data_IF_133290013773
#
_entry.id   IF_133290013773
#
_cell.length_a   1.000
_cell.length_b   1.000
_cell.length_c   1.000
_cell.angle_alpha   90.00
_cell.angle_beta   90.00
_cell.angle_gamma   90.00
#
_symmetry.space_group_name_H-M   'P 1'
#
loop_
_entity.id
_entity.type
_entity.pdbx_description
1 polymer ?
#
# COMPACT_ATOMS: atom_id res chain seq x y z
N UNK A 1 -59.00 -35.86 11.20
CA UNK A 1 -57.66 -35.64 10.69
C UNK A 1 -57.70 -34.58 10.03
N UNK A 2 -56.30 -33.46 10.75
CA UNK A 2 -55.67 -32.01 10.89
C UNK A 2 -54.67 -32.74 10.18
N UNK A 3 -54.43 -32.01 8.85
CA UNK A 3 -52.54 -32.26 8.69
C UNK A 3 -52.45 -31.07 9.17
N UNK A 4 -50.71 -30.81 10.32
CA UNK A 4 -50.14 -29.82 10.49
C UNK A 4 -49.05 -29.59 8.90
N UNK A 5 -49.15 -28.75 8.47
CA UNK A 5 -47.98 -28.36 7.59
C UNK A 5 -47.07 -27.32 8.61
N UNK A 6 -45.89 -27.96 8.68
CA UNK A 6 -44.82 -27.23 8.98
C UNK A 6 -43.79 -26.76 8.23
N UNK A 7 -44.38 -25.03 8.31
CA UNK A 7 -43.05 -24.18 7.30
C UNK A 7 -42.20 -24.14 8.50
N UNK A 8 -40.81 -24.98 8.03
CA UNK A 8 -39.39 -24.83 7.68
C UNK A 8 -39.27 -23.42 7.62
N UNK A 9 -39.09 -22.17 8.80
CA UNK A 9 -38.94 -20.85 8.20
C UNK A 9 -37.22 -20.93 7.86
N UNK A 10 -36.68 -20.96 6.96
CA UNK A 10 -35.14 -21.18 6.99
C UNK A 10 -34.54 -19.58 7.46
N UNK A 11 -34.24 -19.67 8.50
CA UNK A 11 -33.13 -18.30 9.12
C UNK A 11 -31.98 -18.30 7.92
N UNK A 12 -32.21 -17.57 6.63
CA UNK A 12 -31.08 -16.87 5.68
C UNK A 12 -30.39 -16.09 7.01
N UNK A 13 -29.59 -16.39 7.85
CA UNK A 13 -28.87 -15.89 8.37
C UNK A 13 -27.84 -14.72 6.85
N UNK A 14 -27.98 -13.89 6.71
CA UNK A 14 -27.28 -13.04 6.27
C UNK A 14 -25.90 -13.07 6.54
N UNK A 15 -24.94 -13.18 6.16
CA UNK A 15 -23.81 -12.95 6.35
C UNK A 15 -23.48 -11.60 6.04
N UNK A 16 -23.48 -11.02 7.13
CA UNK A 16 -23.47 -9.40 7.38
C UNK A 16 -21.61 -9.28 6.91
N UNK A 17 -21.36 -9.40 5.39
CA UNK A 17 -20.20 -8.66 4.97
C UNK A 17 -19.30 -7.97 6.26
N UNK A 18 -18.07 -8.61 7.16
CA UNK A 18 -17.39 -7.52 7.95
C UNK A 18 -17.36 -6.41 7.00
N UNK A 19 -17.84 -4.81 7.67
CA UNK A 19 -17.68 -3.80 7.38
C UNK A 19 -15.66 -3.42 7.85
N UNK A 20 -15.34 -3.54 6.82
CA UNK A 20 -13.60 -4.08 6.33
C UNK A 20 -13.63 -2.26 5.31
N UNK A 21 -13.40 -1.19 5.90
CA UNK A 21 -13.24 0.32 4.86
C UNK A 21 -12.62 -0.32 3.46
N UNK A 22 -12.67 -0.18 3.06
CA UNK A 22 -11.58 -0.27 1.57
C UNK A 22 -10.67 0.21 1.84
N UNK A 23 -9.49 -0.21 0.74
CA UNK A 23 -8.07 0.03 0.85
C UNK A 23 -7.12 0.39 -0.32
N UNK A 24 -6.51 1.36 -0.26
CA UNK A 24 -5.31 1.42 -1.52
C UNK A 24 -3.81 1.35 -1.05
N UNK A 25 -3.23 0.33 -1.98
CA UNK A 25 -1.88 0.32 -1.70
C UNK A 25 -1.10 1.28 -2.79
N UNK A 26 -0.27 1.88 -1.95
CA UNK A 26 0.67 2.74 -2.76
C UNK A 26 1.57 2.56 -2.82
N UNK A 27 2.12 1.65 -4.28
CA UNK A 27 3.68 1.06 -4.52
C UNK A 27 4.55 2.03 -5.44
N UNK A 28 5.38 2.07 -4.81
CA UNK A 28 6.86 2.20 -5.06
C UNK A 28 7.45 1.29 -6.59
N UNK A 29 7.74 2.32 -7.48
CA UNK A 29 8.10 1.42 -8.40
C UNK A 29 9.29 2.81 -9.29
N UNK A 30 9.92 3.34 -8.52
CA UNK A 30 10.71 4.51 -9.05
C UNK A 30 11.96 4.05 -8.97
N UNK A 31 13.43 4.35 -9.46
CA UNK A 31 14.41 3.86 -9.93
C UNK A 31 15.18 3.57 -8.75
N UNK A 32 14.84 3.63 -7.61
CA UNK A 32 16.14 3.06 -6.26
C UNK A 32 15.21 1.74 -6.24
N UNK A 33 13.90 1.19 -6.86
CA UNK A 33 13.30 0.21 -6.32
C UNK A 33 14.30 -1.14 -7.37
N UNK A 34 15.02 -0.53 -8.43
CA UNK A 34 15.66 -1.99 -9.67
C UNK A 34 17.13 -2.00 -8.79
N UNK A 35 17.72 -1.43 -7.43
CA UNK A 35 18.28 -2.07 -6.84
C UNK A 35 18.38 -3.35 -6.32
N UNK A 36 19.77 -3.71 -5.87
CA UNK A 36 19.83 -4.62 -5.35
C UNK A 36 19.74 -5.08 -3.99
N UNK A 37 18.37 -5.06 -3.36
CA UNK A 37 18.00 -5.26 -2.16
C UNK A 37 18.57 -5.33 -0.56
N UNK A 38 18.98 -5.01 0.13
CA UNK A 38 18.70 -5.37 1.84
C UNK A 38 20.43 -5.59 2.24
N UNK A 39 21.40 -5.43 1.29
CA UNK A 39 22.57 -5.28 1.43
C UNK A 39 23.84 -4.30 0.61
N UNK A 40 24.61 -3.39 1.47
CA UNK A 40 25.41 -2.72 0.67
C UNK A 40 26.71 -4.11 0.32
N UNK A 41 27.12 -4.37 -1.27
CA UNK A 41 27.89 -5.34 -1.88
C UNK A 41 27.81 -5.45 -3.14
N UNK A 42 28.34 -4.91 -4.01
CA UNK A 42 28.74 -5.80 -5.46
C UNK A 42 27.45 -6.25 -6.17
N UNK A 43 27.32 -5.20 -6.98
CA UNK A 43 26.70 -6.09 -8.58
C UNK A 43 26.89 -7.82 -8.68
N UNK A 44 26.46 -8.42 -7.52
CA UNK A 44 26.76 -9.76 -8.08
C UNK A 44 25.93 -10.33 -9.12
N UNK A 45 26.16 -11.07 -10.32
CA UNK A 45 24.92 -11.61 -11.40
C UNK A 45 23.92 -12.59 -10.26
N UNK A 46 22.59 -12.23 -10.31
CA UNK A 46 22.19 -12.58 -9.70
C UNK A 46 21.28 -12.37 -8.39
N UNK A 47 21.82 -11.05 -7.75
CA UNK A 47 21.04 -10.49 -6.75
C UNK A 47 19.18 -10.09 -7.18
N UNK A 48 19.00 -10.44 -6.26
CA UNK A 48 17.74 -9.74 -6.10
C UNK A 48 17.10 -8.45 -5.84
N UNK A 49 16.31 -7.60 -7.17
CA UNK A 49 16.32 -6.41 -6.57
C UNK A 49 15.00 -5.97 -5.46
N UNK A 50 14.99 -5.14 -4.99
CA UNK A 50 13.98 -4.90 -3.89
C UNK A 50 12.41 -5.30 -4.65
N UNK A 51 12.50 -4.45 -5.87
CA UNK A 51 11.03 -4.65 -6.52
C UNK A 51 10.70 -6.17 -6.49
N UNK A 52 11.43 -7.13 -6.96
CA UNK A 52 11.57 -8.61 -6.94
C UNK A 52 11.07 -9.20 -5.40
N UNK A 53 11.59 -8.54 -4.20
CA UNK A 53 11.39 -8.72 -3.09
C UNK A 53 9.81 -8.45 -2.28
N UNK A 54 9.49 -7.11 -3.04
CA UNK A 54 8.39 -6.72 -2.41
C UNK A 54 7.09 -7.48 -3.60
N UNK A 55 7.21 -8.33 -4.86
CA UNK A 55 6.73 -8.78 -5.81
C UNK A 55 6.19 -10.48 -4.79
N UNK A 56 7.71 -10.89 -4.49
CA UNK A 56 7.24 -12.32 -3.69
C UNK A 56 6.60 -12.12 -2.77
N UNK A 57 6.78 -11.28 -1.61
CA UNK A 57 5.73 -10.78 -0.37
C UNK A 57 4.43 -10.63 -0.91
N UNK A 58 4.34 -9.40 -2.27
CA UNK A 58 2.84 -9.57 -2.21
C UNK A 58 2.35 -10.62 -2.86
N UNK A 59 2.85 -11.40 -3.80
CA UNK A 59 2.03 -12.89 -3.86
C UNK A 59 1.95 -13.70 -2.67
N UNK A 60 2.48 -13.54 -1.77
CA UNK A 60 2.27 -14.33 -0.54
C UNK A 60 1.29 -13.88 0.22
N UNK A 61 1.02 -12.79 0.40
CA UNK A 61 0.13 -12.08 1.31
C UNK A 61 -1.15 -11.33 0.79
N UNK A 62 -1.59 -11.12 -0.34
CA UNK A 62 -2.33 -10.65 -1.37
C UNK A 62 -3.96 -11.71 -1.42
N UNK A 63 -3.27 -12.90 -1.35
CA UNK A 63 -4.52 -13.72 -1.70
C UNK A 63 -5.48 -13.55 -0.17
N UNK A 64 -4.40 -13.78 0.95
CA UNK A 64 -5.38 -13.53 2.19
C UNK A 64 -6.37 -11.82 2.58
N UNK A 65 -5.91 -11.31 2.17
CA UNK A 65 -6.36 -9.47 2.45
C UNK A 65 -6.92 -9.26 1.41
N UNK A 66 -6.88 -9.51 0.52
CA UNK A 66 -8.41 -9.54 -0.87
C UNK A 66 -9.40 -10.14 -0.33
N UNK A 67 -9.63 -11.87 0.39
CA UNK A 67 -10.52 -12.27 0.47
C UNK A 67 -11.31 -11.38 1.62
N UNK A 68 -11.07 -10.66 2.55
CA UNK A 68 -11.70 -9.98 3.46
C UNK A 68 -11.93 -8.57 3.29
N UNK A 69 -11.12 -7.83 2.23
CA UNK A 69 -11.23 -6.29 2.09
C UNK A 69 -10.87 -6.29 0.49
N UNK A 70 -11.90 -5.25 0.02
CA UNK A 70 -11.51 -4.75 -1.56
C UNK A 70 -10.08 -3.82 -1.14
N UNK A 71 -9.54 -3.87 -2.40
CA UNK A 71 -8.09 -3.31 -1.88
C UNK A 71 -7.92 -2.46 -3.81
N UNK A 72 -7.41 -1.41 -3.79
CA UNK A 72 -6.89 -1.23 -4.87
C UNK A 72 -5.51 -0.85 -5.07
N UNK A 73 -4.94 -0.32 -6.11
CA UNK A 73 -3.39 -0.10 -6.14
C UNK A 73 -3.30 1.33 -7.15
N UNK A 74 -2.59 2.25 -6.23
CA UNK A 74 -1.67 3.17 -7.02
C UNK A 74 -0.41 2.79 -7.37
N UNK A 75 0.60 2.68 -8.63
CA UNK A 75 1.55 2.67 -8.69
C UNK A 75 2.30 4.04 -9.19
N UNK A 76 3.86 4.51 -8.53
CA UNK A 76 4.45 5.59 -8.62
C UNK A 76 6.15 4.97 -9.25
N UNK A 77 6.28 6.08 -9.95
CA UNK A 77 7.61 6.16 -10.30
C UNK A 77 7.95 5.22 -11.42
N UNK A 78 7.15 3.98 -12.34
CA UNK A 78 7.36 3.48 -13.24
C UNK A 78 7.89 4.57 -14.70
N UNK A 79 8.45 3.90 -15.42
CA UNK A 79 8.75 4.71 -16.94
C UNK A 79 10.17 5.82 -16.79
N UNK A 80 10.04 5.79 -17.82
CA UNK A 80 11.43 7.05 -18.05
C UNK A 80 12.16 7.90 -17.27
N UNK A 81 13.28 7.98 -16.87
CA UNK A 81 13.97 8.18 -15.90
C UNK A 81 13.48 10.29 -16.14
N UNK A 82 13.44 10.62 -14.89
CA UNK A 82 12.81 12.03 -14.54
C UNK A 82 10.97 12.68 -14.35
N UNK A 83 10.88 11.34 -14.77
CA UNK A 83 9.10 11.37 -14.82
C UNK A 83 8.72 11.52 -13.31
N UNK A 84 7.76 12.16 -12.93
CA UNK A 84 6.86 12.29 -11.79
C UNK A 84 5.68 11.22 -12.05
N UNK A 85 5.34 10.53 -12.24
CA UNK A 85 4.45 9.23 -13.09
C UNK A 85 3.58 8.73 -11.76
N UNK A 86 2.31 9.13 -12.01
CA UNK A 86 1.64 8.41 -10.93
C UNK A 86 0.16 7.01 -11.71
N UNK A 87 -0.22 6.62 -11.45
CA UNK A 87 -0.99 5.68 -12.05
C UNK A 87 -1.89 4.77 -11.09
N UNK A 88 -3.34 4.93 -11.52
CA UNK A 88 -4.58 4.29 -10.82
C UNK A 88 -4.33 2.91 -11.43
N UNK A 89 -3.85 1.93 -11.17
CA UNK A 89 -4.02 0.69 -11.84
C UNK A 89 -5.38 -0.71 -11.75
N UNK A 90 -6.00 0.02 -10.17
CA UNK A 90 -6.64 -0.66 -10.07
C UNK A 90 -7.78 0.18 -8.78
N UNK A 91 -9.09 -0.01 -9.12
CA UNK A 91 -9.75 0.92 -7.91
C UNK A 91 -10.38 -0.45 -7.12
N UNK A 92 -10.67 0.01 -5.89
CA UNK A 92 -10.40 -1.20 -4.61
C UNK A 92 -11.85 -2.09 -5.25
N UNK A 93 -11.54 -3.46 -5.29
CA UNK A 93 -12.04 -4.48 -5.47
C UNK A 93 -11.87 -6.05 -4.69
N UNK A 94 -12.68 -6.55 -4.56
CA UNK A 94 -12.89 -7.62 -3.99
C UNK A 94 -12.15 -8.94 -4.78
N UNK A 95 -11.52 -9.56 -4.05
CA UNK A 95 -10.24 -10.70 -4.50
C UNK A 95 -9.20 -10.44 -5.49
N UNK A 96 -8.69 -8.87 -5.33
CA UNK A 96 -7.81 -8.01 -6.05
C UNK A 96 -6.98 -9.00 -6.71
N UNK A 97 -6.00 -9.89 -5.64
CA UNK A 97 -5.01 -10.59 -5.71
C UNK A 97 -4.66 -10.65 -6.89
N UNK A 98 -5.01 -11.33 -7.75
CA UNK A 98 -4.78 -11.53 -9.47
C UNK A 98 -4.70 -10.17 -10.19
N UNK A 99 -5.16 -9.07 -10.14
CA UNK A 99 -5.33 -7.73 -10.72
C UNK A 99 -3.89 -7.28 -9.93
N UNK A 100 -3.90 -7.15 -8.79
CA UNK A 100 -2.32 -6.45 -8.39
C UNK A 100 -1.11 -6.70 -8.51
N UNK A 101 -0.78 -8.29 -8.72
CA UNK A 101 0.16 -8.82 -8.92
C UNK A 101 0.44 -9.24 -10.58
N UNK A 102 -0.29 -9.20 -11.28
CA UNK A 102 -0.56 -8.67 -12.54
C UNK A 102 0.44 -7.56 -13.40
N UNK A 103 -0.45 -6.19 -12.64
CA UNK A 103 -0.05 -5.00 -12.46
C UNK A 103 1.80 -4.46 -12.10
N UNK A 104 1.47 -5.43 -10.60
CA UNK A 104 2.72 -5.16 -10.23
C UNK A 104 4.17 -5.79 -11.07
N UNK A 105 4.03 -7.62 -11.74
CA UNK A 105 4.84 -7.76 -12.31
C UNK A 105 5.10 -6.70 -13.67
N UNK A 106 4.43 -6.05 -14.16
CA UNK A 106 4.35 -5.83 -15.36
C UNK A 106 5.36 -3.88 -15.27
N UNK A 107 5.71 -3.80 -13.97
CA UNK A 107 6.49 -2.05 -13.74
C UNK A 107 7.53 -2.77 -13.65
N UNK A 108 8.26 -1.71 -14.60
CA UNK A 108 9.81 -1.46 -14.57
C UNK A 108 10.20 0.19 -13.92
N UNK A 109 11.10 -0.02 -12.99
CA UNK A 109 11.12 0.56 -11.95
C UNK A 109 12.55 1.72 -12.79
N UNK A 110 12.30 3.14 -13.28
CA UNK A 110 13.06 4.09 -13.79
C UNK A 110 12.70 5.66 -13.15
N UNK A 111 11.49 5.91 -12.76
CA UNK A 111 11.00 7.33 -12.91
C UNK A 111 11.80 7.78 -11.09
N UNK A 112 10.88 9.11 -10.59
CA UNK A 112 11.07 9.91 -9.97
C UNK A 112 9.96 9.67 -8.65
N UNK A 113 10.00 9.96 -7.54
CA UNK A 113 9.36 9.34 -6.52
C UNK A 113 7.93 10.44 -5.96
N UNK A 114 6.89 10.43 -6.55
CA UNK A 114 5.96 11.67 -6.27
C UNK A 114 4.91 11.27 -5.70
N UNK A 115 5.24 10.87 -4.24
CA UNK A 115 4.47 10.32 -2.96
C UNK A 115 3.78 11.49 -2.70
N UNK A 116 3.33 12.02 -2.36
CA UNK A 116 3.05 13.44 -2.21
C UNK A 116 1.56 13.49 -3.18
N UNK A 117 1.68 13.42 -4.82
CA UNK A 117 0.61 12.92 -5.42
C UNK A 117 -0.09 11.71 -5.09
N UNK A 118 0.78 10.40 -5.07
CA UNK A 118 0.10 9.27 -5.06
C UNK A 118 -0.51 9.12 -3.97
N UNK A 119 -0.33 9.54 -3.04
CA UNK A 119 -1.17 9.84 -1.44
C UNK A 119 -2.46 10.18 -1.34
N UNK A 120 -2.18 11.39 -2.41
CA UNK A 120 -3.45 12.44 -2.66
C UNK A 120 -3.96 12.13 -3.40
N UNK A 121 -3.80 10.65 -4.77
CA UNK A 121 -4.76 10.83 -5.57
C UNK A 121 -5.72 8.97 -5.03
N UNK A 122 -4.89 8.06 -4.50
CA UNK A 122 -5.16 7.40 -3.25
C UNK A 122 -6.35 7.64 -2.49
N UNK A 123 -6.33 8.84 -1.49
CA UNK A 123 -7.18 9.22 -1.05
C UNK A 123 -8.92 9.69 -1.35
N UNK A 124 -8.18 10.57 -2.72
CA UNK A 124 -9.46 10.80 -3.58
C UNK A 124 -10.25 9.43 -4.22
N UNK A 125 -9.45 8.80 -4.64
CA UNK A 125 -10.07 7.11 -5.14
C UNK A 125 -10.67 6.59 -4.00
N UNK A 126 -10.26 6.88 -2.55
CA UNK A 126 -11.64 6.01 -1.34
C UNK A 126 -12.27 6.89 -0.97
N UNK A 127 -12.64 8.56 -1.95
CA UNK A 127 -13.38 9.19 -1.38
C UNK A 127 -13.63 9.73 0.05
N UNK A 128 -12.39 9.73 0.63
CA UNK A 128 -11.83 10.10 1.95
C UNK A 128 -12.59 11.30 2.69
N UNK A 129 -13.46 12.14 2.03
CA UNK A 129 -14.50 13.15 2.48
C UNK A 129 -15.52 12.67 3.10
N UNK A 130 -15.87 11.30 2.55
CA UNK A 130 -16.91 11.12 2.49
C UNK A 130 -17.38 10.17 3.50
N UNK A 131 -16.38 8.87 3.21
CA UNK A 131 -16.29 7.60 3.49
C UNK A 131 -14.57 6.88 4.69
N UNK A 132 -14.77 5.95 5.17
CA UNK A 132 -13.67 6.02 5.91
C UNK A 132 -12.85 4.93 5.01
N UNK A 133 -11.78 4.67 5.18
CA UNK A 133 -10.35 3.82 3.99
C UNK A 133 -9.34 3.99 4.77
N UNK A 134 -8.41 3.10 4.01
CA UNK A 134 -7.29 2.72 4.53
C UNK A 134 -5.87 3.01 3.24
N UNK A 135 -4.92 4.24 3.40
CA UNK A 135 -3.87 3.60 2.64
C UNK A 135 -2.87 3.00 3.27
N UNK A 136 -2.23 2.12 2.68
CA UNK A 136 -0.78 1.32 2.84
C UNK A 136 0.49 2.17 1.79
N UNK A 137 1.37 2.68 2.06
CA UNK A 137 2.25 3.59 1.18
C UNK A 137 3.48 2.30 1.31
N UNK A 138 3.73 1.93 -0.08
CA UNK A 138 5.07 0.54 0.32
C UNK A 138 6.46 1.78 -0.64
N UNK A 139 7.57 2.13 -0.07
CA UNK A 139 8.36 2.88 -1.02
C UNK A 139 9.58 2.67 -0.05
N UNK A 140 11.12 2.86 -1.02
CA UNK A 140 12.12 2.74 -0.44
C UNK A 140 12.81 4.18 -0.04
N UNK A 141 12.35 5.23 -1.15
CA UNK A 141 12.41 6.15 -1.74
C UNK A 141 11.98 7.86 -0.67
N UNK A 142 12.36 8.85 -1.12
CA UNK A 142 11.91 10.30 -0.34
C UNK A 142 11.10 10.80 -1.40
N UNK A 143 9.60 12.08 -1.29
CA UNK A 143 9.38 12.56 -2.14
C UNK A 143 10.73 13.31 -2.95
N UNK A 144 10.77 13.28 -4.12
CA UNK A 144 11.81 14.16 -5.19
C UNK A 144 10.85 14.61 -5.98
N UNK A 145 9.73 15.39 -6.11
CA UNK A 145 8.73 15.59 -7.72
C UNK A 145 8.02 16.95 -7.02
N UNK A 146 8.37 17.55 -5.68
CA UNK A 146 8.52 18.59 -4.93
C UNK A 146 7.20 19.15 -3.57
N UNK A 147 6.85 18.00 -3.78
CA UNK A 147 5.69 17.09 -2.54
C UNK A 147 5.91 17.82 -0.83
N UNK A 148 5.26 18.11 0.11
CA UNK A 148 5.75 17.34 1.23
C UNK A 148 4.23 16.67 2.12
N UNK A 149 4.81 15.97 2.43
CA UNK A 149 4.09 14.32 3.17
C UNK A 149 3.60 14.99 4.73
N UNK A 150 4.37 15.55 5.16
CA UNK A 150 3.18 15.98 6.58
C UNK A 150 2.52 17.34 6.29
N UNK A 151 2.26 18.01 5.18
CA UNK A 151 1.18 19.27 4.67
C UNK A 151 0.71 18.09 4.25
N UNK A 152 0.64 17.18 3.64
CA UNK A 152 -0.30 16.52 2.87
C UNK A 152 -1.07 15.76 4.29
N UNK A 153 -0.39 15.44 5.51
CA UNK A 153 -0.84 14.34 6.01
C UNK A 153 -1.84 15.56 7.04
N UNK A 154 -1.42 16.65 7.30
CA UNK A 154 -2.24 17.69 8.04
C UNK A 154 -3.71 17.77 6.85
N UNK A 155 -3.56 18.59 6.11
CA UNK A 155 -4.62 18.14 4.92
C UNK A 155 -5.79 17.11 4.89
N UNK A 156 -5.00 15.91 4.86
CA UNK A 156 -6.10 15.06 4.94
C UNK A 156 -6.75 14.64 6.21
N UNK A 157 -5.76 15.14 7.53
CA UNK A 157 -6.67 14.36 8.99
C UNK A 157 -7.56 16.01 8.65
N UNK A 158 -7.62 17.13 8.40
CA UNK A 158 -8.45 18.03 8.84
C UNK A 158 -10.09 18.03 7.91
N UNK A 159 -9.65 16.94 6.41
CA UNK A 159 -10.80 17.14 5.61
C UNK A 159 -11.52 15.47 5.75
N UNK A 160 -10.60 14.75 6.01
CA UNK A 160 -11.51 13.42 6.00
C UNK A 160 -12.52 12.96 6.95
N UNK A 161 -13.55 11.92 6.73
CA UNK A 161 -14.34 11.75 7.75
C UNK A 161 -13.61 10.24 8.59
N UNK A 162 -12.57 9.60 8.08
CA UNK A 162 -12.10 8.87 9.03
C UNK A 162 -10.98 7.86 7.79
N UNK A 163 -9.83 8.47 7.73
CA UNK A 163 -8.55 8.06 6.58
C UNK A 163 -7.79 7.81 7.48
N UNK A 164 -7.03 6.32 7.28
CA UNK A 164 -5.76 5.79 7.79
C UNK A 164 -4.86 6.11 7.45
N UNK A 165 -3.62 6.40 7.14
CA UNK A 165 -2.12 5.70 6.74
C UNK A 165 -1.53 5.16 7.03
N UNK A 166 -0.97 4.21 6.53
CA UNK A 166 0.29 3.64 6.78
C UNK A 166 1.51 3.72 6.07
N UNK A 167 3.08 3.77 6.30
CA UNK A 167 3.85 3.98 5.59
C UNK A 167 4.58 2.65 6.13
N UNK A 168 5.02 1.91 5.06
CA UNK A 168 5.84 1.05 5.31
C UNK A 168 7.01 1.52 4.68
N UNK A 169 8.31 1.40 5.07
CA UNK A 169 9.73 2.13 4.33
C UNK A 169 10.47 1.39 4.53
N UNK A 170 10.96 0.46 3.27
CA UNK A 170 12.20 -0.74 2.58
C UNK A 170 13.21 0.15 3.26
N UNK A 171 14.45 -0.44 4.08
CA UNK A 171 15.46 -0.18 4.39
C UNK A 171 16.47 -1.38 3.86
N UNK A 172 17.63 -0.62 3.81
CA UNK A 172 18.53 -1.64 3.79
C UNK A 172 19.37 -1.46 4.65
N UNK A 173 19.82 -3.10 4.97
CA UNK A 173 20.96 -2.90 6.60
C UNK A 173 21.97 -1.99 6.63
N UNK A 174 22.64 -0.75 7.58
CA UNK A 174 23.40 -0.27 7.89
C UNK A 174 23.60 0.71 7.17
N UNK A 175 22.64 1.53 6.04
CA UNK A 175 22.83 2.72 5.35
C UNK A 175 21.42 3.05 5.24
N UNK A 176 21.17 4.46 5.71
CA UNK A 176 20.28 5.17 5.46
C UNK A 176 20.13 5.82 4.24
N UNK A 177 19.82 5.38 3.28
CA UNK A 177 19.73 6.51 2.11
C UNK A 177 18.68 7.39 1.90
N UNK A 178 17.61 7.01 2.92
CA UNK A 178 16.63 8.19 3.16
C UNK A 178 17.08 9.08 4.46
N UNK A 179 16.83 10.63 4.29
CA UNK A 179 17.77 11.39 4.60
C UNK A 179 17.00 11.40 6.42
N UNK A 180 17.30 12.23 7.21
CA UNK A 180 16.21 12.47 8.61
C UNK A 180 14.96 13.43 8.31
N UNK A 181 15.07 14.02 7.75
CA UNK A 181 14.32 15.44 7.14
C UNK A 181 12.74 13.50 6.71
N UNK A 182 13.15 13.25 5.51
CA UNK A 182 12.01 12.58 4.74
C UNK A 182 11.58 11.38 5.89
N UNK A 183 12.48 11.00 6.88
CA UNK A 183 11.53 10.34 8.16
C UNK A 183 10.96 10.93 8.94
N UNK A 184 10.89 12.13 8.85
CA UNK A 184 10.22 12.58 9.73
C UNK A 184 8.40 12.91 9.17
N UNK A 185 8.91 13.42 7.42
CA UNK A 185 7.45 13.94 6.84
C UNK A 185 6.96 12.68 6.44
N UNK A 186 7.60 11.36 6.64
CA UNK A 186 6.44 10.26 6.14
C UNK A 186 6.10 9.70 7.66
N UNK A 187 6.60 9.81 8.91
CA UNK A 187 6.47 9.46 10.06
C UNK A 187 4.98 10.64 10.40
N UNK A 188 5.22 12.04 10.19
CA UNK A 188 4.30 12.74 9.97
C UNK A 188 2.93 12.92 9.36
N UNK A 189 3.14 12.22 8.15
CA UNK A 189 1.92 11.63 6.80
C UNK A 189 1.58 10.27 7.94
N UNK A 190 1.62 9.36 8.58
CA UNK A 190 1.34 8.52 9.35
C UNK A 190 0.52 8.88 10.40
N UNK A 191 1.50 9.51 11.16
CA UNK A 191 1.11 9.58 12.98
C UNK A 191 -0.49 10.58 12.39
N UNK A 192 -0.17 11.45 12.05
CA UNK A 192 -1.15 12.39 11.85
C UNK A 192 -2.51 11.84 11.28
N UNK A 193 -2.67 10.91 10.44
CA UNK A 193 -3.79 10.13 10.04
C UNK A 193 -3.79 8.66 10.85
N UNK A 194 -3.39 9.15 12.32
CA UNK A 194 -3.50 7.52 13.11
C UNK A 194 -3.34 6.30 12.67
N UNK A 195 -2.22 5.96 11.47
CA UNK A 195 -1.86 5.49 11.34
C UNK A 195 -0.19 4.89 11.67
N UNK A 196 0.84 3.46 11.30
CA UNK A 196 1.91 3.57 11.77
C UNK A 196 3.32 3.80 10.39
N UNK A 197 3.85 4.25 10.96
CA UNK A 197 5.04 4.25 10.26
C UNK A 197 6.31 2.89 10.44
N UNK A 198 6.29 2.28 9.63
CA UNK A 198 7.02 0.91 9.78
C UNK A 198 7.80 0.89 8.52
N UNK A 199 9.29 0.28 9.37
CA UNK A 199 10.46 0.04 8.83
C UNK A 199 10.91 -1.71 8.55
N UNK A 200 11.12 -2.10 6.84
CA UNK A 200 11.24 -3.60 6.94
C UNK A 200 12.22 -3.22 6.26
N UNK A 201 13.48 -4.43 6.86
CA UNK A 201 14.85 -4.31 6.06
C UNK A 201 15.07 -5.96 5.66
N UNK A 202 13.68 -6.91 5.85
CA UNK A 202 14.04 -8.23 5.50
C UNK A 202 12.42 -8.59 5.02
N UNK A 203 12.68 -9.58 3.64
CA UNK A 203 11.12 -10.10 3.66
C UNK A 203 10.14 -10.30 4.17
N UNK A 204 11.11 -10.70 5.66
CA UNK A 204 9.63 -11.33 6.54
C UNK A 204 9.41 -9.91 7.38
N UNK A 205 9.79 -9.06 7.97
CA UNK A 205 9.59 -8.04 8.31
C UNK A 205 8.50 -7.19 7.66
N UNK A 206 8.90 -7.05 6.03
CA UNK A 206 7.99 -6.55 4.97
C UNK A 206 6.49 -7.36 4.95
N UNK A 207 6.74 -8.62 5.10
CA UNK A 207 5.46 -9.75 5.41
C UNK A 207 4.91 -9.12 6.56
N UNK A 208 5.55 -8.99 7.54
CA UNK A 208 4.51 -8.70 8.90
C UNK A 208 3.74 -7.25 9.11
N UNK A 209 4.80 -6.31 8.21
CA UNK A 209 4.38 -4.91 8.28
C UNK A 209 3.00 -4.71 7.17
N UNK A 210 3.44 -5.79 6.24
CA UNK A 210 1.52 -5.83 4.90
C UNK A 210 0.94 -6.47 5.62
N UNK A 211 0.99 -7.72 6.53
CA UNK A 211 -0.30 -8.03 7.53
C UNK A 211 -0.62 -7.71 8.79
N UNK A 212 -0.16 -6.56 9.28
CA UNK A 212 -0.29 -5.71 9.89
C UNK A 212 -1.27 -4.70 9.70
N UNK A 213 -0.86 -4.20 8.55
CA UNK A 213 -1.36 -2.69 8.06
C UNK A 213 -2.71 -3.18 7.19
N UNK A 214 -2.26 -4.46 6.34
CA UNK A 214 -3.92 -4.55 5.53
C UNK A 214 -4.38 -5.64 6.06
N UNK A 215 -4.06 -6.19 6.97
CA UNK A 215 -5.15 -7.74 7.19
C UNK A 215 -5.71 -7.56 8.28
N UNK A 216 -5.46 -6.62 9.34
CA UNK A 216 -6.64 -6.41 10.43
C UNK A 216 -8.22 -5.60 10.16
N UNK A 217 -9.08 -6.75 10.87
CA UNK A 217 -10.44 -6.41 10.84
C UNK A 217 -10.22 -4.84 11.70
#
# INVERSE_FOLDING_TARGET
MSAFTGQAAEDKKALQAPCVEDAMIVFDASGSMSGDGWGYGSESAGSVSRLDKVRATLAEVSPSITRIRRVGLITFGPGPYNQCNVTLELRPTENAAAAILGAVKALTPAGKTPLTSAVGQAADVLDYRNKPGLIVVVTDGEETCGGSLCDLGKQLHAEASRLTVHVISLRVRGISWVGEQSVLEAKCLAEQNGGLYLTAETQDELKEAIEKTLGKR
#
